data_IF_508061909575
#
_entry.id   IF_508061909575
#
_cell.length_a   1.000
_cell.length_b   1.000
_cell.length_c   1.000
_cell.angle_alpha   90.00
_cell.angle_beta   90.00
_cell.angle_gamma   90.00
#
_symmetry.space_group_name_H-M   'P 1'
#
loop_
_entity.id
_entity.type
_entity.pdbx_description
1 polymer ?
#
# COMPACT_ATOMS: atom_id res chain seq x y z
N UNK A 1 -21.76 17.00 -0.38
CA UNK A 1 -20.68 16.33 0.37
C UNK A 1 -19.33 16.00 -0.80
N UNK A 2 -18.66 16.18 -0.75
CA UNK A 2 -17.18 15.70 -1.27
C UNK A 2 -17.05 14.40 -0.85
N UNK A 3 -15.97 13.32 -1.31
CA UNK A 3 -15.48 12.42 -0.74
C UNK A 3 -14.56 12.91 0.20
N UNK A 4 -13.45 13.97 0.10
CA UNK A 4 -13.03 14.14 1.28
C UNK A 4 -13.70 14.64 3.00
N UNK A 5 -14.67 15.53 2.64
CA UNK A 5 -15.18 16.01 3.74
C UNK A 5 -16.21 14.65 4.30
N UNK A 6 -16.66 13.51 3.41
CA UNK A 6 -17.07 12.02 4.09
C UNK A 6 -16.13 11.42 4.56
N UNK A 7 -15.22 11.64 4.29
CA UNK A 7 -13.88 10.85 5.02
C UNK A 7 -13.41 11.50 6.28
N UNK A 8 -13.31 13.15 6.32
CA UNK A 8 -13.18 13.61 7.54
C UNK A 8 -14.45 13.31 8.62
N UNK A 9 -15.73 13.31 8.10
CA UNK A 9 -16.72 13.41 9.16
C UNK A 9 -16.88 11.66 9.94
N UNK A 10 -16.39 10.40 8.75
CA UNK A 10 -16.09 9.24 9.35
C UNK A 10 -15.21 9.25 10.20
N UNK A 11 -14.38 9.75 9.93
CA UNK A 11 -12.99 9.67 10.83
C UNK A 11 -13.12 10.25 12.49
N UNK A 12 -14.51 11.12 12.39
CA UNK A 12 -15.13 11.58 13.76
C UNK A 12 -16.01 10.85 14.37
N UNK A 13 -16.60 9.55 13.67
CA UNK A 13 -17.47 8.94 14.58
C UNK A 13 -16.63 8.07 15.82
N UNK A 14 -15.33 7.94 15.87
CA UNK A 14 -14.80 7.84 17.15
C UNK A 14 -14.89 8.38 18.06
N UNK A 15 -14.27 10.06 17.75
CA UNK A 15 -14.52 11.07 19.12
C UNK A 15 -16.00 11.14 18.97
N UNK A 16 -16.85 11.02 18.51
CA UNK A 16 -18.38 11.36 18.34
C UNK A 16 -19.11 10.55 19.43
N UNK A 17 -18.85 9.42 19.18
CA UNK A 17 -19.51 7.63 20.04
C UNK A 17 -18.23 8.07 21.92
N UNK A 18 -17.85 8.91 22.06
CA UNK A 18 -17.27 9.26 23.27
C UNK A 18 -17.70 10.46 23.75
N UNK A 19 -18.28 11.44 23.01
CA UNK A 19 -18.74 12.43 23.41
C UNK A 19 -17.37 13.09 23.09
N UNK A 20 -16.27 13.54 22.79
CA UNK A 20 -14.76 14.17 23.16
C UNK A 20 -15.25 15.12 21.68
N UNK A 21 -16.26 15.56 21.39
CA UNK A 21 -16.19 16.40 19.77
C UNK A 21 -17.02 17.91 20.59
N UNK A 22 -16.32 18.97 19.88
CA UNK A 22 -16.84 20.48 20.34
C UNK A 22 -18.69 19.86 19.61
N UNK A 23 -19.32 20.92 20.04
CA UNK A 23 -20.98 20.71 19.60
C UNK A 23 -20.88 21.41 18.19
N UNK A 24 -20.20 21.92 17.76
CA UNK A 24 -20.76 22.32 15.96
C UNK A 24 -19.75 20.85 14.96
N UNK A 25 -19.19 20.50 15.75
CA UNK A 25 -18.67 19.23 15.15
C UNK A 25 -19.44 18.31 15.37
N UNK A 26 -19.87 17.47 16.75
CA UNK A 26 -21.32 16.96 16.44
C UNK A 26 -22.41 16.63 16.21
N UNK A 27 -22.49 18.43 16.04
CA UNK A 27 -24.33 18.55 14.91
C UNK A 27 -23.41 18.48 13.61
N UNK A 28 -21.99 18.42 12.57
CA UNK A 28 -21.81 18.30 11.49
C UNK A 28 -21.86 16.90 11.20
N UNK A 29 -21.29 15.55 12.22
CA UNK A 29 -21.22 14.33 12.17
C UNK A 29 -22.78 13.68 12.27
N UNK A 30 -23.50 14.88 13.41
CA UNK A 30 -25.04 14.29 13.10
C UNK A 30 -25.66 14.21 11.66
N UNK A 31 -25.90 15.60 11.34
CA UNK A 31 -26.41 15.26 10.17
C UNK A 31 -25.98 15.25 9.17
N UNK A 32 -24.59 14.67 8.78
CA UNK A 32 -24.08 13.63 8.23
C UNK A 32 -25.16 12.30 8.55
N UNK A 33 -24.79 11.81 9.69
CA UNK A 33 -25.84 10.68 9.55
C UNK A 33 -27.26 10.50 9.69
N UNK A 34 -27.99 11.32 9.23
CA UNK A 34 -29.38 11.43 8.94
C UNK A 34 -29.24 10.87 7.73
N UNK A 35 -28.29 11.74 6.44
CA UNK A 35 -28.04 11.26 5.23
C UNK A 35 -27.08 10.22 4.71
N UNK A 36 -26.22 9.54 5.64
CA UNK A 36 -25.69 8.56 5.53
C UNK A 36 -25.80 6.90 5.81
N UNK A 37 -26.21 5.69 5.46
CA UNK A 37 -26.57 4.62 5.84
C UNK A 37 -24.94 3.98 6.07
N UNK A 38 -23.92 3.98 5.86
CA UNK A 38 -22.53 3.54 5.77
C UNK A 38 -22.53 4.20 6.75
N UNK A 39 -21.93 5.03 7.47
CA UNK A 39 -21.55 5.79 8.60
C UNK A 39 -22.72 5.34 9.60
N UNK A 40 -23.84 5.43 9.58
CA UNK A 40 -24.85 4.72 10.69
C UNK A 40 -24.22 3.49 10.92
N UNK A 41 -23.87 2.40 9.88
CA UNK A 41 -23.70 1.02 10.26
C UNK A 41 -22.01 0.92 11.47
N UNK A 42 -21.19 1.83 10.50
CA UNK A 42 -19.99 2.17 11.25
C UNK A 42 -20.27 2.58 12.84
N UNK A 43 -20.77 3.65 12.95
CA UNK A 43 -21.05 3.94 14.32
C UNK A 43 -21.64 2.86 15.12
N UNK A 44 -22.77 2.02 14.78
CA UNK A 44 -23.12 0.88 15.46
C UNK A 44 -22.12 -0.22 15.81
N UNK A 45 -21.28 -0.27 14.35
CA UNK A 45 -20.15 -1.34 15.23
C UNK A 45 -19.19 -0.66 16.40
N UNK A 46 -19.04 0.80 16.48
CA UNK A 46 -17.89 1.71 17.25
C UNK A 46 -18.74 1.66 18.76
N UNK A 47 -19.78 2.26 18.45
CA UNK A 47 -20.61 2.19 20.17
C UNK A 47 -20.42 1.21 21.01
N UNK A 48 -20.61 0.00 20.85
CA UNK A 48 -20.35 -1.11 21.87
C UNK A 48 -18.90 -1.03 22.30
N UNK A 49 -17.73 -1.08 21.47
CA UNK A 49 -16.48 -0.55 21.91
C UNK A 49 -16.17 0.51 22.78
N UNK A 50 -17.21 1.22 22.30
CA UNK A 50 -16.93 2.55 23.38
C UNK A 50 -17.68 3.01 25.00
N UNK A 51 -18.54 2.08 24.46
CA UNK A 51 -19.17 1.69 25.97
C UNK A 51 -18.19 0.42 26.93
N UNK A 52 -17.72 -0.06 26.42
CA UNK A 52 -16.10 -1.05 27.15
C UNK A 52 -15.57 -0.14 27.75
N UNK A 53 -14.97 0.47 26.64
CA UNK A 53 -13.77 1.66 27.58
C UNK A 53 -14.28 2.47 29.12
N UNK A 54 -15.69 2.49 29.12
CA UNK A 54 -16.22 2.54 30.52
C UNK A 54 -15.80 1.53 31.50
N UNK A 55 -15.57 0.61 31.54
CA UNK A 55 -15.03 -0.13 32.13
C UNK A 55 -13.55 -0.27 33.12
N UNK A 56 -12.62 0.47 32.11
CA UNK A 56 -11.71 0.78 32.14
C UNK A 56 -11.42 1.55 33.32
N UNK A 57 -10.54 1.56 34.27
CA UNK A 57 -10.36 2.41 35.21
C UNK A 57 -9.04 3.17 34.21
N UNK A 58 -8.85 4.70 34.53
CA UNK A 58 -7.84 5.41 33.95
C UNK A 58 -6.95 4.87 34.96
N UNK A 59 -6.84 4.73 36.23
CA UNK A 59 -5.43 3.69 37.14
C UNK A 59 -4.48 3.23 36.15
N UNK A 60 -5.42 2.17 35.72
CA UNK A 60 -4.93 0.64 35.14
C UNK A 60 -4.23 1.04 33.62
N UNK A 61 -4.56 2.64 33.26
CA UNK A 61 -3.82 2.74 32.16
C UNK A 61 -3.10 3.84 32.43
N UNK A 62 -2.79 4.33 33.19
CA UNK A 62 -1.71 4.83 33.94
C UNK A 62 -0.41 4.10 34.02
N UNK A 63 -0.85 2.86 34.22
CA UNK A 63 0.06 1.85 34.54
C UNK A 63 0.73 1.58 33.10
N UNK A 64 0.39 1.76 31.82
CA UNK A 64 0.81 1.26 30.50
C UNK A 64 2.26 2.21 30.31
N UNK A 65 3.34 1.80 30.63
CA UNK A 65 4.93 2.38 30.40
C UNK A 65 4.37 2.77 29.06
N UNK A 66 4.72 4.16 29.34
CA UNK A 66 4.81 5.30 27.81
C UNK A 66 6.32 4.75 26.95
N UNK A 67 5.77 4.54 26.10
CA UNK A 67 6.58 4.14 24.67
C UNK A 67 8.21 4.86 24.89
N UNK A 68 9.12 3.89 24.80
CA UNK A 68 10.67 4.72 24.92
C UNK A 68 10.82 5.75 24.07
N UNK A 69 10.78 6.80 24.60
CA UNK A 69 11.09 8.38 24.21
C UNK A 69 12.01 8.41 22.60
N UNK A 70 12.74 7.41 22.65
CA UNK A 70 13.62 7.73 21.54
C UNK A 70 13.16 6.54 20.15
N UNK A 71 12.31 6.03 20.71
CA UNK A 71 11.77 4.99 20.03
C UNK A 71 11.23 5.82 18.14
N UNK A 72 10.15 6.94 18.38
CA UNK A 72 10.03 7.63 16.89
C UNK A 72 11.30 8.34 16.37
N UNK A 73 12.37 8.41 17.28
CA UNK A 73 14.01 8.64 16.80
C UNK A 73 14.42 7.87 15.80
N UNK A 74 14.15 6.62 16.42
CA UNK A 74 14.71 5.00 15.84
C UNK A 74 13.59 4.73 14.86
N UNK A 75 12.59 4.32 14.80
CA UNK A 75 11.39 4.63 13.71
C UNK A 75 12.17 5.18 12.93
N UNK A 76 12.12 6.67 12.75
CA UNK A 76 12.72 7.48 11.38
C UNK A 76 13.97 7.59 11.28
N UNK A 77 14.83 6.75 12.22
CA UNK A 77 16.37 6.75 11.64
C UNK A 77 16.47 4.91 10.82
N UNK A 78 15.31 4.37 11.35
CA UNK A 78 15.11 3.17 9.94
C UNK A 78 14.83 3.02 8.96
N UNK A 79 14.11 3.85 9.16
CA UNK A 79 13.43 4.45 7.76
C UNK A 79 14.31 4.86 6.65
N UNK A 80 15.36 6.05 7.39
CA UNK A 80 15.74 6.76 6.44
C UNK A 80 17.33 5.90 5.86
N UNK A 81 17.65 4.98 7.01
CA UNK A 81 18.55 3.83 6.11
C UNK A 81 17.87 2.59 5.29
N UNK A 82 16.61 2.94 5.41
CA UNK A 82 15.96 1.96 4.31
C UNK A 82 15.95 2.21 3.25
N UNK A 83 15.58 3.41 3.42
CA UNK A 83 15.19 4.28 1.93
C UNK A 83 16.74 4.95 1.00
N UNK A 84 17.72 4.89 1.80
CA UNK A 84 19.17 4.80 1.17
C UNK A 84 19.90 4.33 0.70
N UNK A 85 18.79 2.27 1.07
CA UNK A 85 19.69 0.96 1.09
C UNK A 85 18.58 0.76 -0.51
N UNK A 86 17.67 1.56 -0.25
CA UNK A 86 16.72 1.12 -1.82
C UNK A 86 17.16 2.49 -2.77
N UNK A 87 17.69 3.49 -2.67
CA UNK A 87 18.29 4.34 -3.83
C UNK A 87 20.02 4.05 -4.40
N UNK A 88 20.59 3.66 -3.23
CA UNK A 88 21.39 2.96 -3.44
C UNK A 88 21.98 1.64 -4.41
N UNK A 89 20.70 0.80 -3.98
CA UNK A 89 20.42 -0.70 -5.02
C UNK A 89 20.15 0.15 -6.29
N UNK A 90 19.03 0.48 -6.27
CA UNK A 90 18.39 1.26 -7.76
C UNK A 90 19.84 2.00 -8.42
N UNK A 91 20.47 2.81 -7.71
CA UNK A 91 21.63 3.18 -8.52
C UNK A 91 22.60 2.38 -9.32
N UNK A 92 22.76 1.21 -8.32
CA UNK A 92 23.80 0.46 -8.78
C UNK A 92 23.24 -0.18 -10.02
N UNK A 93 22.29 -0.69 -9.69
CA UNK A 93 21.07 -1.53 -10.89
C UNK A 93 21.34 -0.66 -12.46
N UNK A 94 20.51 0.51 -12.43
CA UNK A 94 20.97 1.50 -13.33
C UNK A 94 22.26 1.57 -13.60
N UNK A 95 23.71 2.11 -12.61
CA UNK A 95 24.86 1.98 -14.02
C UNK A 95 25.19 0.61 -14.61
N UNK A 96 24.64 -0.24 -13.71
CA UNK A 96 25.14 -1.89 -14.32
C UNK A 96 24.44 -1.87 -15.70
N UNK A 97 23.15 -1.43 -15.77
CA UNK A 97 22.34 -1.28 -16.81
C UNK A 97 22.76 -0.33 -18.15
N UNK A 98 23.32 0.90 -17.03
CA UNK A 98 23.92 1.44 -18.43
C UNK A 98 25.56 1.13 -19.20
N UNK A 99 25.71 0.24 -18.14
CA UNK A 99 27.21 -0.45 -18.36
C UNK A 99 27.22 -1.71 -19.73
N UNK A 100 25.72 -2.32 -19.03
CA UNK A 100 25.76 -3.51 -20.38
C UNK A 100 25.30 -3.06 -21.59
N UNK A 101 24.31 -2.27 -21.74
CA UNK A 101 23.82 -1.16 -23.08
C UNK A 101 25.01 -0.60 -23.60
N UNK A 102 25.76 -0.23 -23.13
CA UNK A 102 27.41 0.44 -23.70
C UNK A 102 27.84 -1.11 -24.20
N UNK A 103 27.76 -1.55 -23.71
CA UNK A 103 29.10 -3.65 -24.47
C UNK A 103 28.10 -4.00 -25.12
N UNK A 104 26.95 -3.40 -25.26
CA UNK A 104 26.32 -4.03 -26.60
C UNK A 104 25.79 -2.77 -27.68
N UNK A 105 26.17 -1.89 -27.47
CA UNK A 105 26.42 -1.09 -28.37
C UNK A 105 27.52 -1.14 -29.15
N UNK A 106 28.49 -1.55 -28.14
CA UNK A 106 30.07 -2.02 -28.51
C UNK A 106 29.95 -3.10 -29.71
N UNK A 107 29.57 -4.23 -28.72
CA UNK A 107 29.50 -5.19 -29.68
C UNK A 107 28.55 -5.31 -30.61
N UNK A 108 27.12 -4.36 -31.28
CA UNK A 108 26.66 -4.11 -32.19
C UNK A 108 27.34 -3.47 -32.91
N UNK A 109 28.25 -2.29 -32.71
CA UNK A 109 28.82 -1.51 -33.59
C UNK A 109 30.37 -2.33 -34.16
N UNK A 110 31.00 -2.86 -33.21
CA UNK A 110 32.35 -3.70 -33.88
C UNK A 110 31.80 -4.82 -34.72
N UNK A 111 30.89 -5.72 -34.98
CA UNK A 111 30.56 -6.29 -35.67
C UNK A 111 29.07 -6.70 -36.37
N UNK A 112 29.75 -6.19 -37.77
CA UNK A 112 28.55 -6.63 -38.80
C UNK A 112 28.30 -7.79 -39.24
N UNK A 113 27.02 -8.19 -38.90
CA UNK A 113 26.67 -9.93 -39.48
C UNK A 113 26.57 -10.38 -37.98
N UNK A 114 25.39 -11.40 -37.30
CA UNK A 114 24.68 -12.42 -37.88
C UNK A 114 23.40 -12.46 -36.61
N UNK A 115 22.10 -12.86 -37.44
CA UNK A 115 21.23 -12.98 -36.47
C UNK A 115 21.38 -14.48 -35.73
N UNK A 116 20.98 -14.41 -34.24
CA UNK A 116 20.62 -15.42 -33.32
C UNK A 116 20.05 -15.04 -32.17
N UNK A 117 18.95 -15.84 -32.33
CA UNK A 117 18.47 -15.83 -30.74
C UNK A 117 18.58 -16.92 -29.95
N UNK A 118 19.22 -16.33 -29.07
CA UNK A 118 19.03 -17.15 -27.98
C UNK A 118 18.81 -16.75 -26.70
N UNK A 119 17.81 -16.86 -25.18
CA UNK A 119 17.38 -16.37 -24.14
C UNK A 119 17.31 -18.08 -23.73
N UNK A 120 18.39 -17.52 -22.67
CA UNK A 120 18.61 -18.65 -21.60
C UNK A 120 18.06 -17.76 -20.26
N UNK A 121 17.45 -18.63 -19.63
CA UNK A 121 16.77 -18.58 -18.43
C UNK A 121 17.37 -19.32 -17.23
N UNK A 122 17.71 -18.56 -16.15
CA UNK A 122 18.26 -18.92 -14.75
C UNK A 122 17.21 -19.83 -13.87
N UNK A 123 17.77 -21.02 -12.98
CA UNK A 123 16.99 -22.16 -12.86
C UNK A 123 15.74 -21.25 -11.35
N UNK A 124 14.51 -21.62 -11.36
CA UNK A 124 13.17 -21.07 -10.58
C UNK A 124 13.96 -21.97 -8.92
N UNK A 125 13.86 -21.06 -8.04
CA UNK A 125 14.03 -21.40 -6.51
C UNK A 125 12.55 -22.00 -5.41
N UNK A 126 12.50 -22.56 -4.52
CA UNK A 126 11.31 -23.33 -4.52
C UNK A 126 10.12 -22.63 -4.10
N UNK A 127 8.59 -22.80 -4.94
CA UNK A 127 7.63 -22.01 -5.23
C UNK A 127 6.69 -22.06 -3.76
N UNK A 128 6.23 -21.56 -3.16
CA UNK A 128 5.55 -21.42 -2.32
C UNK A 128 4.26 -21.48 -3.30
N UNK A 129 3.02 -21.92 -2.93
CA UNK A 129 1.70 -21.95 -3.88
C UNK A 129 1.21 -20.56 -3.80
N UNK A 130 1.27 -19.89 -5.42
CA UNK A 130 1.01 -19.08 -5.20
C UNK A 130 -0.73 -19.04 -6.58
N UNK A 131 -1.21 -18.54 -6.24
CA UNK A 131 -2.61 -18.55 -7.13
C UNK A 131 -3.15 -17.40 -7.87
N UNK A 132 -2.69 -17.61 -9.37
CA UNK A 132 -2.59 -16.24 -10.02
C UNK A 132 -4.22 -15.44 -10.67
N UNK A 133 -4.39 -14.10 -9.94
CA UNK A 133 -5.21 -13.59 -10.70
C UNK A 133 -5.32 -12.31 -11.52
N UNK A 134 -6.68 -12.69 -12.46
CA UNK A 134 -6.59 -11.73 -13.13
C UNK A 134 -6.37 -10.05 -13.12
N UNK A 135 -5.59 -9.44 -13.53
CA UNK A 135 -5.36 -8.12 -13.64
C UNK A 135 -5.82 -7.49 -14.33
N UNK A 136 -7.13 -6.76 -14.43
CA UNK A 136 -7.50 -5.04 -15.43
C UNK A 136 -6.57 -4.58 -15.44
N UNK A 137 -5.77 -3.92 -16.42
CA UNK A 137 -5.16 -2.67 -16.79
C UNK A 137 -5.85 -1.66 -17.18
N UNK A 138 -6.22 -0.61 -16.90
CA UNK A 138 -6.88 0.84 -17.34
C UNK A 138 -6.37 1.86 -18.17
N UNK A 139 -4.54 1.71 -18.02
CA UNK A 139 -4.18 2.27 -18.50
C UNK A 139 -2.91 2.30 -19.77
N UNK A 140 -3.06 2.31 -20.70
CA UNK A 140 -1.96 2.46 -21.66
C UNK A 140 -0.68 2.60 -21.91
N UNK A 141 -0.12 1.68 -21.83
CA UNK A 141 1.14 0.84 -22.11
C UNK A 141 1.77 0.96 -20.39
N UNK A 142 0.66 0.35 -19.42
CA UNK A 142 0.65 -0.31 -17.93
C UNK A 142 0.66 -1.57 -18.13
N UNK A 143 1.50 -2.43 -18.10
CA UNK A 143 1.49 -4.12 -17.82
C UNK A 143 1.57 -4.82 -16.62
N UNK A 144 0.70 -5.57 -16.23
CA UNK A 144 0.58 -6.00 -14.65
C UNK A 144 -0.21 -7.23 -14.54
N UNK A 145 0.78 -8.31 -13.44
CA UNK A 145 0.28 -9.48 -13.30
C UNK A 145 0.52 -9.52 -11.58
N UNK A 146 -0.66 -10.13 -11.18
CA UNK A 146 -0.78 -10.24 -10.00
C UNK A 146 -0.96 -12.02 -9.38
N UNK A 147 -0.29 -12.39 -7.97
CA UNK A 147 -0.63 -13.43 -7.88
C UNK A 147 -1.07 -12.98 -6.61
N UNK A 148 -1.83 -13.84 -5.79
CA UNK A 148 -2.31 -14.06 -4.65
C UNK A 148 -2.06 -15.18 -3.75
N UNK A 149 -1.48 -15.22 -2.60
CA UNK A 149 -1.12 -16.03 -1.10
C UNK A 149 -1.82 -16.38 -0.30
N UNK A 150 -2.42 -17.23 0.11
CA UNK A 150 -3.63 -17.65 1.05
C UNK A 150 -3.11 -17.64 2.39
N UNK A 151 -2.52 -17.03 3.57
CA UNK A 151 -2.10 -17.68 4.71
C UNK A 151 -3.06 -17.61 5.80
N UNK A 152 -2.94 -18.61 6.85
CA UNK A 152 -3.39 -18.71 7.67
C UNK A 152 -3.80 -17.42 9.07
N UNK A 153 -3.46 -16.17 8.55
CA UNK A 153 -3.32 -14.85 8.94
C UNK A 153 -4.40 -13.91 8.13
N UNK A 154 -4.18 -14.28 6.76
CA UNK A 154 -4.70 -13.08 5.56
C UNK A 154 -3.85 -13.49 4.32
N UNK A 155 -4.15 -12.46 3.45
CA UNK A 155 -4.31 -12.42 2.40
C UNK A 155 -2.59 -11.98 1.80
N UNK A 156 -1.79 -12.28 1.07
CA UNK A 156 -0.61 -11.54 0.50
C UNK A 156 -0.95 -11.78 -1.00
N UNK A 157 -0.82 -10.18 -1.41
CA UNK A 157 -0.86 -9.83 -3.13
C UNK A 157 -0.01 -9.56 -3.01
N UNK A 158 0.87 -10.24 -4.29
CA UNK A 158 2.49 -10.14 -4.93
C UNK A 158 1.88 -9.42 -6.22
N UNK A 159 2.19 -8.13 -6.38
CA UNK A 159 2.02 -7.54 -7.98
C UNK A 159 3.20 -7.41 -8.28
N UNK A 160 3.23 -7.77 -10.09
CA UNK A 160 4.28 -6.99 -10.48
C UNK A 160 4.07 -6.20 -11.44
N UNK A 161 4.39 -4.79 -11.48
CA UNK A 161 3.97 -3.88 -12.62
C UNK A 161 5.31 -3.28 -13.44
N UNK A 162 4.82 -2.99 -14.85
CA UNK A 162 5.72 -1.77 -15.70
C UNK A 162 5.24 -1.22 -16.46
N UNK A 163 5.41 0.17 -16.40
CA UNK A 163 5.49 1.20 -17.19
C UNK A 163 4.62 1.71 -16.62
N UNK A 164 4.91 2.18 -14.80
CA UNK A 164 4.46 3.01 -13.77
C UNK A 164 4.95 4.91 -14.00
N UNK A 165 4.21 5.52 -13.80
CA UNK A 165 5.25 6.67 -13.79
C UNK A 165 6.00 6.80 -12.68
N UNK A 166 7.50 7.25 -12.74
CA UNK A 166 8.06 7.07 -12.04
C UNK A 166 7.76 8.54 -10.27
N UNK A 167 7.38 7.71 -9.32
CA UNK A 167 7.19 8.88 -8.52
C UNK A 167 5.68 9.65 -7.55
N UNK A 168 5.17 8.68 -9.19
CA UNK A 168 3.67 9.10 -8.52
C UNK A 168 3.45 7.65 -7.94
N UNK A 169 2.05 8.13 -6.87
CA UNK A 169 0.94 7.08 -6.13
C UNK A 169 0.31 6.22 -6.64
N UNK A 170 0.21 4.78 -6.74
CA UNK A 170 -0.72 3.96 -6.57
C UNK A 170 -1.56 3.58 -5.82
N UNK A 171 -2.95 3.23 -5.98
CA UNK A 171 -3.33 2.70 -4.84
C UNK A 171 -3.32 0.91 -5.70
N UNK A 172 -3.45 -0.12 -4.69
CA UNK A 172 -3.82 -1.24 -4.86
C UNK A 172 -5.53 -1.41 -4.44
N UNK A 173 -6.26 -1.68 -5.35
CA UNK A 173 -7.82 -2.49 -5.05
C UNK A 173 -7.78 -3.62 -5.13
N UNK A 174 -8.34 -4.64 -4.58
CA UNK A 174 -8.73 -6.02 -4.74
C UNK A 174 -10.55 -5.85 -4.84
N UNK A 175 -11.01 -6.19 -6.07
CA UNK A 175 -12.22 -6.49 -5.89
C UNK A 175 -13.05 -7.76 -6.00
N UNK A 176 -13.86 -8.01 -4.33
CA UNK A 176 -14.50 -9.03 -3.60
C UNK A 176 -14.98 -9.88 -5.43
N UNK A 177 -15.57 -10.99 -4.83
CA UNK A 177 -16.31 -11.88 -5.79
C UNK A 177 -18.21 -11.14 -5.65
N UNK A 178 -18.66 -10.11 -4.79
CA UNK A 178 -19.44 -9.65 -4.53
C UNK A 178 -20.09 -8.23 -5.19
N UNK A 179 -18.22 -8.33 -6.04
CA UNK A 179 -17.78 -6.46 -6.78
C UNK A 179 -17.34 -5.45 -5.67
N UNK A 180 -17.17 -5.46 -3.85
CA UNK A 180 -17.26 -4.40 -3.42
C UNK A 180 -15.82 -4.39 -3.93
N UNK A 181 -14.85 -3.07 -3.15
CA UNK A 181 -13.70 -2.54 -3.95
C UNK A 181 -12.99 -2.60 -2.79
N UNK A 182 -12.07 -3.34 -1.80
CA UNK A 182 -11.26 -3.20 -0.77
C UNK A 182 -9.72 -2.23 -1.52
N UNK A 183 -9.53 -1.67 -0.53
CA UNK A 183 -7.97 -0.96 -0.13
C UNK A 183 -7.21 -2.33 -0.22
N UNK A 184 -5.95 -2.72 -0.94
CA UNK A 184 -4.92 -3.44 -0.15
C UNK A 184 -3.72 -2.82 -0.24
N UNK A 185 -3.61 -1.15 -0.06
CA UNK A 185 -2.55 -0.82 0.01
C UNK A 185 -2.03 0.14 -1.08
N UNK A 186 -0.89 1.10 -1.06
CA UNK A 186 -0.42 2.09 -1.83
C UNK A 186 1.10 1.71 -2.00
N UNK A 187 1.47 2.13 -3.24
CA UNK A 187 3.30 1.84 -3.87
C UNK A 187 3.38 3.15 -4.51
N UNK A 188 5.06 3.55 -4.50
CA UNK A 188 4.86 4.49 -5.68
C UNK A 188 5.55 3.92 -7.05
N UNK A 189 5.48 4.17 -8.00
CA UNK A 189 5.85 3.68 -9.20
C UNK A 189 7.28 4.03 -9.55
N UNK A 190 8.43 3.04 -10.29
CA UNK A 190 9.90 3.31 -10.42
C UNK A 190 9.89 3.47 -11.67
N UNK A 191 8.96 3.58 -12.64
CA UNK A 191 9.14 3.97 -14.32
C UNK A 191 8.68 2.52 -15.08
N UNK A 192 9.82 2.41 -15.67
CA UNK A 192 9.94 0.92 -17.17
C UNK A 192 10.56 0.07 -16.39
N UNK A 193 11.33 0.07 -14.69
CA UNK A 193 11.54 -0.90 -14.02
C UNK A 193 10.52 -1.91 -13.57
N UNK A 194 10.62 -3.10 -13.86
CA UNK A 194 9.58 -4.19 -12.94
C UNK A 194 9.79 -3.71 -11.58
N UNK A 195 8.17 -3.51 -10.67
CA UNK A 195 8.63 -3.19 -8.94
C UNK A 195 7.92 -4.83 -8.54
#
# INVERSE_FOLDING_TARGET
MTPEEHSTLREMLGAFSLGDLSEAEATAVQAHLDGCADCRRDLAEIVPLAQSLTYVSAERVSEVASPDPDLGRRIRAAVAVERAQHWRRARTRRSLLVAAAVLAIVAVGGVGVAIGNAVSSPPAAPAVPIEAVAVASRMDGVTASAGVVAHTWGVEIKLEAVGLAAGDTYDVVVITGDGQRRSAGAFVGVGAETM
#
